data_IF_958835963243
#
_entry.id   IF_958835963243
#
_cell.length_a   1.000
_cell.length_b   1.000
_cell.length_c   1.000
_cell.angle_alpha   90.00
_cell.angle_beta   90.00
_cell.angle_gamma   90.00
#
_symmetry.space_group_name_H-M   'P 1'
#
loop_
_entity.id
_entity.type
_entity.pdbx_description
1 polymer ?
#
# COMPACT_ATOMS: atom_id res chain seq x y z
N UNK A 1 44.97 -5.01 16.44
CA UNK A 1 44.59 -5.13 15.37
C UNK A 1 43.20 -4.33 14.88
N UNK A 2 43.39 -3.17 14.48
CA UNK A 2 42.36 -2.42 14.42
C UNK A 2 41.43 -2.81 13.30
N UNK A 3 40.14 -3.67 14.02
CA UNK A 3 39.43 -4.04 12.47
C UNK A 3 38.88 -3.02 11.88
N UNK A 4 39.03 -2.26 11.06
CA UNK A 4 38.43 -1.29 10.38
C UNK A 4 37.26 -0.97 9.82
N UNK A 5 36.81 -0.52 10.78
CA UNK A 5 35.05 -0.49 10.79
C UNK A 5 34.25 -0.40 9.38
N UNK A 6 35.66 0.51 7.97
CA UNK A 6 34.60 1.09 7.22
C UNK A 6 34.80 -0.35 5.76
N UNK A 7 35.59 -1.55 6.37
CA UNK A 7 35.58 -2.96 5.72
C UNK A 7 34.04 -3.14 5.90
N UNK A 8 33.85 -3.30 7.33
CA UNK A 8 32.38 -4.32 7.79
C UNK A 8 31.41 -3.45 7.07
N UNK A 9 31.06 -1.58 6.39
CA UNK A 9 29.91 -1.09 5.90
C UNK A 9 30.14 -1.75 4.55
N UNK A 10 30.91 -1.99 3.98
CA UNK A 10 30.52 -2.70 2.61
C UNK A 10 29.61 -4.03 2.15
N UNK A 11 30.02 -4.79 3.33
CA UNK A 11 29.78 -6.37 3.24
C UNK A 11 28.59 -6.41 3.71
N UNK A 12 27.59 -5.17 4.20
CA UNK A 12 26.28 -5.80 5.03
C UNK A 12 25.17 -5.18 3.53
N UNK A 13 24.87 -6.48 2.98
CA UNK A 13 24.00 -6.05 1.71
C UNK A 13 22.73 -5.33 1.86
N UNK A 14 22.63 -4.15 1.42
CA UNK A 14 21.72 -2.84 1.62
C UNK A 14 20.67 -3.50 0.77
N UNK A 15 20.79 -4.96 0.25
CA UNK A 15 19.93 -5.48 -0.59
C UNK A 15 18.50 -5.95 0.68
N UNK A 16 19.21 -6.18 1.85
CA UNK A 16 18.19 -6.89 3.07
C UNK A 16 17.23 -6.12 3.23
N UNK A 17 17.63 -4.70 3.77
CA UNK A 17 16.95 -3.64 4.57
C UNK A 17 16.37 -3.19 3.27
N UNK A 18 16.19 -2.74 1.89
CA UNK A 18 15.55 -2.59 1.28
C UNK A 18 14.32 -3.92 0.68
N UNK A 19 14.87 -5.06 0.43
CA UNK A 19 13.77 -6.24 0.69
C UNK A 19 13.00 -6.28 1.63
N UNK A 20 13.16 -6.28 2.83
CA UNK A 20 11.97 -5.93 4.18
C UNK A 20 10.95 -4.76 3.95
N UNK A 21 11.03 -4.37 3.00
CA UNK A 21 10.11 -3.09 2.57
C UNK A 21 9.85 -3.09 1.48
N UNK A 22 8.48 -3.45 1.06
CA UNK A 22 7.81 -3.15 -0.19
C UNK A 22 8.05 -2.08 -1.27
N UNK A 23 8.06 -2.25 -2.55
CA UNK A 23 8.34 -1.12 -3.38
C UNK A 23 6.81 0.05 -3.32
N UNK A 24 5.62 -0.01 -3.03
CA UNK A 24 4.78 -0.14 -2.54
C UNK A 24 4.08 0.53 -1.41
N UNK A 25 5.11 0.20 -0.67
CA UNK A 25 5.12 0.78 0.96
C UNK A 25 6.07 1.74 0.46
N UNK A 26 6.56 1.63 0.55
CA UNK A 26 8.24 2.64 0.21
C UNK A 26 7.40 3.85 -0.27
N UNK A 27 6.98 3.74 -1.76
CA UNK A 27 5.98 4.89 -2.31
C UNK A 27 5.11 5.58 -1.20
N UNK A 28 4.13 4.77 -0.58
CA UNK A 28 3.34 5.42 -0.05
C UNK A 28 3.94 6.25 1.09
N UNK A 29 4.73 5.80 2.08
CA UNK A 29 5.66 6.79 2.90
C UNK A 29 6.23 7.91 2.08
N UNK A 30 6.48 7.77 1.09
CA UNK A 30 7.33 8.85 0.56
C UNK A 30 6.28 10.13 0.19
N UNK A 31 5.11 9.40 -0.21
CA UNK A 31 3.99 10.17 -0.36
C UNK A 31 3.44 11.12 0.42
N UNK A 32 3.19 10.36 1.68
CA UNK A 32 2.90 10.75 3.03
C UNK A 32 3.79 11.69 3.71
N UNK A 33 4.90 11.69 3.52
CA UNK A 33 6.03 12.58 3.74
C UNK A 33 6.04 13.82 3.34
N UNK A 34 5.44 13.54 1.58
CA UNK A 34 5.54 14.50 0.74
C UNK A 34 4.30 15.57 1.33
N UNK A 35 3.41 14.50 1.14
CA UNK A 35 1.85 15.52 1.87
C UNK A 35 2.17 16.24 3.42
N UNK A 36 2.89 16.18 4.45
CA UNK A 36 3.12 16.43 5.50
C UNK A 36 3.83 17.74 5.34
N UNK A 37 4.95 17.80 4.29
CA UNK A 37 5.90 18.93 3.90
C UNK A 37 4.96 20.05 3.31
N UNK A 38 3.50 19.76 2.76
CA UNK A 38 3.36 20.24 1.79
C UNK A 38 2.01 20.86 2.48
N UNK A 39 1.71 20.60 3.39
CA UNK A 39 1.29 21.52 4.47
C UNK A 39 1.70 22.20 5.62
N UNK A 40 2.92 22.17 5.12
CA UNK A 40 3.72 23.69 5.74
C UNK A 40 4.97 22.78 7.06
N UNK A 41 4.60 21.41 7.13
CA UNK A 41 5.54 21.30 8.38
C UNK A 41 6.99 20.32 8.27
N UNK A 42 7.58 20.87 8.71
CA UNK A 42 9.80 20.78 9.05
C UNK A 42 9.75 19.67 9.82
N UNK A 43 10.48 19.03 8.70
CA UNK A 43 11.38 17.61 9.47
C UNK A 43 12.54 17.82 9.51
N UNK A 44 12.95 17.48 10.95
CA UNK A 44 12.66 16.87 12.32
C UNK A 44 11.30 17.57 12.70
N UNK A 45 10.05 16.96 13.32
CA UNK A 45 8.97 17.70 14.01
C UNK A 45 8.94 17.39 15.73
N UNK A 46 7.70 18.00 16.17
CA UNK A 46 7.76 17.45 17.74
C UNK A 46 6.46 17.07 17.73
N UNK A 47 6.28 16.61 18.82
CA UNK A 47 4.37 15.74 19.15
C UNK A 47 3.53 17.25 18.38
N UNK A 48 3.90 18.33 18.91
CA UNK A 48 2.89 19.18 18.58
C UNK A 48 2.24 19.29 17.59
N UNK A 49 2.92 19.37 16.73
CA UNK A 49 3.02 19.58 15.17
C UNK A 49 1.81 18.36 14.43
N UNK A 50 2.54 16.95 14.89
CA UNK A 50 1.74 16.13 14.67
C UNK A 50 0.19 16.48 15.08
N UNK A 51 0.16 16.56 16.45
CA UNK A 51 -1.28 16.74 16.94
C UNK A 51 -2.24 17.98 16.04
N UNK A 52 -1.09 19.00 16.17
CA UNK A 52 -2.10 19.83 14.84
C UNK A 52 -2.41 19.47 13.85
N UNK A 53 -1.72 18.79 12.82
CA UNK A 53 -1.64 18.03 11.86
C UNK A 53 -2.86 16.92 11.95
N UNK A 54 -2.92 16.50 12.88
CA UNK A 54 -4.31 15.29 13.27
C UNK A 54 -5.76 15.66 12.99
N UNK A 55 -5.32 17.25 14.03
CA UNK A 55 -6.54 18.06 14.08
C UNK A 55 -7.07 18.65 12.48
N UNK A 56 -6.06 19.12 11.83
CA UNK A 56 -6.53 19.83 10.87
C UNK A 56 -7.13 19.06 9.64
N UNK A 57 -6.39 17.94 9.59
CA UNK A 57 -7.39 16.54 9.10
C UNK A 57 -8.17 15.63 9.36
N UNK A 58 -8.74 16.13 10.65
CA UNK A 58 -9.41 14.66 11.23
C UNK A 58 -10.81 14.53 10.70
N UNK A 59 -11.64 15.74 9.85
CA UNK A 59 -12.63 15.69 9.31
C UNK A 59 -12.50 15.32 7.92
N UNK A 60 -11.46 15.54 7.02
CA UNK A 60 -10.82 15.77 5.62
C UNK A 60 -10.21 14.36 4.71
N UNK A 61 -10.04 13.38 5.91
CA UNK A 61 -9.28 12.09 5.59
C UNK A 61 -9.58 11.27 6.24
N UNK A 62 -9.77 10.01 5.71
CA UNK A 62 -10.13 8.69 6.49
C UNK A 62 -9.25 8.38 7.93
N UNK A 63 -9.67 8.28 9.12
CA UNK A 63 -8.55 7.82 10.08
C UNK A 63 -7.65 6.89 9.76
N UNK A 64 -7.50 5.87 9.06
CA UNK A 64 -6.89 4.80 8.58
C UNK A 64 -5.37 5.57 7.89
N UNK A 65 -6.14 6.85 6.94
CA UNK A 65 -5.13 7.17 6.25
C UNK A 65 -4.29 8.14 6.66
N UNK A 66 -4.52 8.96 8.45
CA UNK A 66 -4.10 9.67 9.10
C UNK A 66 -3.35 8.50 10.40
N UNK A 67 -3.46 7.38 10.28
CA UNK A 67 -2.83 6.36 10.81
C UNK A 67 -1.25 6.24 10.24
N UNK A 68 -1.87 5.87 8.77
CA UNK A 68 -0.29 5.03 7.69
C UNK A 68 0.46 6.23 7.80
N UNK A 69 -0.10 7.70 7.53
CA UNK A 69 0.98 8.77 7.83
C UNK A 69 1.57 9.13 8.72
N UNK A 70 0.97 8.89 10.02
CA UNK A 70 1.68 8.93 11.23
C UNK A 70 3.03 7.85 11.35
N UNK A 71 2.22 6.84 10.96
CA UNK A 71 4.01 5.88 10.74
C UNK A 71 4.49 6.32 9.40
N UNK A 72 4.87 6.66 8.64
CA UNK A 72 5.49 7.17 7.71
C UNK A 72 6.50 8.24 8.41
N UNK A 73 5.88 9.33 9.34
CA UNK A 73 6.18 10.35 10.30
C UNK A 73 7.45 9.25 11.18
N UNK A 74 6.83 8.46 11.69
CA UNK A 74 7.92 7.40 12.84
C UNK A 74 8.63 7.23 12.05
N UNK A 75 8.68 6.36 10.92
CA UNK A 75 9.61 5.32 10.22
C UNK A 75 10.38 6.64 9.76
N UNK A 76 10.31 7.72 9.21
CA UNK A 76 10.91 8.54 8.64
C UNK A 76 12.18 9.05 9.90
N UNK A 77 11.68 9.23 10.94
CA UNK A 77 12.42 9.71 12.28
C UNK A 77 13.47 8.49 12.39
N UNK A 78 12.92 7.24 12.72
CA UNK A 78 13.67 6.16 12.83
C UNK A 78 15.12 6.03 11.99
N UNK A 79 14.46 5.88 10.65
CA UNK A 79 15.76 6.16 9.74
C UNK A 79 16.45 6.98 9.22
N UNK A 80 16.20 8.35 9.83
CA UNK A 80 17.36 9.31 10.19
C UNK A 80 17.70 9.54 11.64
N UNK A 81 17.79 8.45 12.08
CA UNK A 81 18.10 8.56 13.47
C UNK A 81 17.49 9.27 14.82
N UNK A 82 16.23 10.26 14.35
CA UNK A 82 15.97 11.12 15.36
C UNK A 82 15.51 10.08 16.54
N UNK A 83 14.84 11.23 17.62
CA UNK A 83 13.89 10.23 18.09
C UNK A 83 12.69 10.19 18.08
N UNK A 84 11.63 9.30 18.27
CA UNK A 84 10.13 9.52 17.41
C UNK A 84 9.25 10.61 18.33
N UNK A 85 8.85 11.71 17.71
CA UNK A 85 7.76 12.00 17.93
C UNK A 85 6.56 11.85 18.71
N UNK A 86 5.82 10.53 17.79
CA UNK A 86 4.73 9.85 17.61
C UNK A 86 4.78 8.57 18.66
N UNK A 87 6.01 8.45 19.53
CA UNK A 87 5.98 7.99 21.15
C UNK A 87 5.06 8.73 22.48
N UNK A 88 5.15 10.41 21.89
CA UNK A 88 3.96 10.63 22.78
C UNK A 88 2.55 10.18 23.18
N UNK A 89 2.58 9.86 24.29
CA UNK A 89 1.34 9.65 24.67
C UNK A 89 -0.27 10.53 23.67
N UNK A 90 0.08 11.41 23.83
CA UNK A 90 -0.76 12.50 23.30
C UNK A 90 -1.75 12.34 21.70
N UNK A 91 -0.62 12.25 21.16
CA UNK A 91 -0.54 11.42 19.59
C UNK A 91 -1.63 10.10 19.57
N UNK A 92 -1.34 9.49 20.42
CA UNK A 92 -1.58 8.17 20.41
C UNK A 92 -3.59 8.28 20.63
N UNK A 93 -3.54 9.18 21.99
CA UNK A 93 -4.82 9.78 22.81
C UNK A 93 -5.93 10.47 21.16
N UNK A 94 -4.81 11.39 20.60
CA UNK A 94 -5.83 11.64 19.51
C UNK A 94 -6.27 10.83 18.53
N UNK A 95 -5.44 10.09 17.89
CA UNK A 95 -5.56 9.10 16.82
C UNK A 95 -7.15 8.55 17.31
N UNK A 96 -6.50 8.11 18.90
CA UNK A 96 -8.17 7.11 18.97
C UNK A 96 -9.18 8.11 19.34
N UNK A 97 -9.16 9.07 19.49
CA UNK A 97 -10.39 10.00 19.53
C UNK A 97 -11.17 10.09 18.20
N UNK A 98 -9.65 10.63 16.65
CA UNK A 98 -10.45 10.67 15.60
C UNK A 98 -10.89 9.41 15.26
N UNK A 99 -10.79 8.16 15.86
CA UNK A 99 -10.70 7.02 14.98
C UNK A 99 -12.44 6.62 16.01
N UNK A 100 -12.91 7.46 16.91
CA UNK A 100 -14.28 7.26 17.53
C UNK A 100 -15.03 7.94 16.66
N UNK A 101 -14.60 9.18 16.76
CA UNK A 101 -15.60 10.11 16.36
C UNK A 101 -16.11 10.08 14.25
N UNK A 102 -14.87 9.88 13.45
CA UNK A 102 -15.01 9.78 12.24
C UNK A 102 -14.46 8.19 11.69
N UNK A 103 -14.62 7.30 12.30
CA UNK A 103 -14.39 5.91 12.06
C UNK A 103 -15.55 5.68 11.41
N UNK A 104 -14.93 4.90 9.91
CA UNK A 104 -16.25 4.95 8.89
C UNK A 104 -15.97 3.43 8.72
N UNK A 105 -16.55 2.35 8.61
CA UNK A 105 -16.63 1.13 8.26
C UNK A 105 -15.49 0.48 6.91
N UNK A 106 -15.25 -0.40 6.52
CA UNK A 106 -14.56 -0.71 5.15
C UNK A 106 -15.88 -0.58 4.28
N UNK A 107 -15.87 0.43 3.36
CA UNK A 107 -16.26 -0.48 1.87
C UNK A 107 -15.82 -1.15 1.33
N UNK A 108 -16.72 -2.26 1.30
CA UNK A 108 -16.06 -3.20 -0.22
C UNK A 108 -16.34 -3.25 -1.17
N UNK A 109 -15.85 -3.60 -2.02
CA UNK A 109 -16.62 -3.80 -3.31
C UNK A 109 -17.65 -4.95 -3.46
N UNK A 110 -18.38 -4.63 -4.22
CA UNK A 110 -19.38 -6.20 -4.12
C UNK A 110 -18.58 -7.16 -4.79
N UNK A 111 -19.18 -8.52 -4.52
CA UNK A 111 -18.76 -9.29 -4.82
C UNK A 111 -18.82 -9.51 -6.21
N UNK A 112 -18.10 -9.98 -7.10
CA UNK A 112 -18.56 -10.26 -8.48
C UNK A 112 -18.94 -11.74 -8.84
N UNK A 113 -20.32 -11.53 -9.36
CA UNK A 113 -20.81 -12.86 -9.60
C UNK A 113 -20.59 -13.43 -10.61
N UNK A 114 -20.79 -14.95 -10.68
CA UNK A 114 -20.94 -15.70 -11.82
C UNK A 114 -22.14 -14.85 -12.90
N UNK A 115 -23.28 -14.68 -12.81
CA UNK A 115 -24.17 -14.22 -13.29
C UNK A 115 -23.61 -12.59 -14.36
N UNK A 116 -23.30 -11.87 -13.16
CA UNK A 116 -22.43 -10.48 -13.72
C UNK A 116 -21.48 -11.20 -14.34
N UNK A 117 -20.43 -11.88 -14.28
CA UNK A 117 -19.07 -12.04 -15.14
C UNK A 117 -19.79 -12.74 -16.80
N UNK A 118 -20.57 -13.10 -16.82
CA UNK A 118 -21.34 -13.60 -17.69
C UNK A 118 -21.68 -12.73 -18.78
N UNK A 119 -22.55 -11.56 -17.88
CA UNK A 119 -23.37 -10.35 -18.76
C UNK A 119 -22.00 -9.80 -19.44
N UNK A 120 -20.72 -9.25 -18.33
CA UNK A 120 -20.00 -8.96 -18.96
C UNK A 120 -19.15 -9.52 -19.96
N UNK A 121 -19.10 -10.64 -20.10
CA UNK A 121 -18.30 -11.40 -21.49
C UNK A 121 -19.41 -11.18 -22.84
N UNK A 122 -20.77 -11.36 -22.48
CA UNK A 122 -21.50 -11.26 -23.64
C UNK A 122 -21.27 -10.02 -24.19
N UNK A 123 -21.24 -8.97 -23.48
CA UNK A 123 -21.40 -7.56 -23.83
C UNK A 123 -19.82 -7.40 -24.39
N UNK A 124 -18.82 -7.70 -24.19
CA UNK A 124 -17.47 -7.22 -24.86
C UNK A 124 -17.30 -8.69 -25.75
N UNK A 125 -18.31 -9.84 -26.14
CA UNK A 125 -18.54 -10.50 -27.51
C UNK A 125 -19.18 -9.61 -28.51
N UNK A 126 -20.18 -8.79 -28.15
CA UNK A 126 -20.91 -8.30 -29.32
C UNK A 126 -20.13 -7.80 -30.52
N UNK A 127 -19.19 -6.85 -29.99
CA UNK A 127 -18.29 -6.11 -31.39
C UNK A 127 -17.07 -6.74 -30.85
N UNK A 128 -16.30 -7.90 -31.25
CA UNK A 128 -14.78 -7.63 -29.98
C UNK A 128 -13.89 -6.76 -30.97
N UNK A 129 -13.65 -5.71 -30.15
CA UNK A 129 -12.41 -5.21 -30.87
C UNK A 129 -11.20 -5.77 -30.05
N UNK A 130 -9.92 -5.77 -30.15
CA UNK A 130 -8.49 -6.17 -29.55
C UNK A 130 -8.32 -5.74 -27.93
N UNK A 131 -9.34 -4.43 -28.14
CA UNK A 131 -9.10 -4.47 -26.37
C UNK A 131 -10.09 -5.08 -25.78
N UNK A 132 -11.31 -5.29 -26.36
CA UNK A 132 -12.18 -6.29 -25.97
C UNK A 132 -11.78 -7.69 -25.74
N UNK A 133 -11.47 -8.19 -26.75
CA UNK A 133 -10.79 -9.46 -26.31
C UNK A 133 -9.93 -9.62 -25.44
N UNK A 134 -8.92 -8.45 -25.08
CA UNK A 134 -8.01 -8.66 -23.80
C UNK A 134 -8.64 -8.08 -22.60
N UNK A 135 -9.98 -7.33 -22.36
CA UNK A 135 -10.55 -7.46 -21.40
C UNK A 135 -11.16 -8.18 -20.53
N UNK A 136 -11.89 -9.35 -21.78
CA UNK A 136 -12.13 -10.45 -21.33
C UNK A 136 -11.55 -11.47 -21.00
N UNK A 137 -10.68 -12.06 -21.45
CA UNK A 137 -9.49 -12.61 -21.27
C UNK A 137 -9.14 -12.13 -19.73
N UNK A 138 -8.72 -11.19 -19.54
CA UNK A 138 -8.34 -10.33 -17.76
C UNK A 138 -9.22 -11.01 -16.95
N UNK A 139 -10.67 -10.49 -17.36
CA UNK A 139 -11.80 -10.62 -16.40
C UNK A 139 -11.99 -11.63 -15.60
N UNK A 140 -11.76 -12.84 -16.82
CA UNK A 140 -11.60 -14.11 -16.88
C UNK A 140 -10.50 -14.97 -16.09
N UNK A 141 -9.48 -14.90 -16.82
CA UNK A 141 -8.12 -15.29 -15.72
C UNK A 141 -8.28 -14.36 -14.24
N UNK A 142 -8.58 -12.96 -13.88
CA UNK A 142 -9.13 -12.84 -12.85
C UNK A 142 -10.20 -13.61 -11.71
N UNK A 143 -10.88 -13.57 -12.52
CA UNK A 143 -12.16 -14.61 -11.72
C UNK A 143 -11.41 -15.83 -11.13
N UNK A 144 -11.48 -16.59 -12.18
CA UNK A 144 -10.91 -17.92 -11.70
C UNK A 144 -9.61 -18.28 -11.23
N UNK A 145 -8.70 -17.64 -11.47
CA UNK A 145 -7.64 -17.53 -11.03
C UNK A 145 -7.33 -16.60 -9.86
N UNK A 146 -8.78 -16.08 -9.20
CA UNK A 146 -8.93 -15.17 -8.18
C UNK A 146 -7.47 -13.92 -7.78
N UNK A 147 -6.39 -14.17 -8.75
CA UNK A 147 -5.65 -13.00 -9.02
C UNK A 147 -6.09 -11.73 -8.57
N UNK A 148 -5.36 -11.04 -7.58
CA UNK A 148 -5.13 -9.31 -8.03
C UNK A 148 -4.73 -8.70 -9.13
N UNK A 149 -5.08 -7.58 -8.77
CA UNK A 149 -4.48 -6.78 -10.27
C UNK A 149 -3.17 -6.63 -10.52
N UNK A 150 -2.52 -6.51 -9.30
CA UNK A 150 -0.77 -6.71 -9.51
C UNK A 150 -0.74 -7.71 -9.75
N UNK A 151 -1.21 -8.81 -9.79
CA UNK A 151 -0.74 -10.41 -9.92
C UNK A 151 -0.90 -10.70 -11.30
N UNK A 152 -1.92 -10.22 -11.34
CA UNK A 152 -2.52 -10.13 -13.37
C UNK A 152 -1.65 -9.35 -14.14
N UNK A 153 -0.51 -8.70 -13.37
CA UNK A 153 0.25 -7.53 -14.61
C UNK A 153 1.82 -8.14 -14.26
N UNK A 154 1.68 -9.01 -13.41
CA UNK A 154 3.05 -9.62 -13.48
C UNK A 154 2.98 -11.74 -14.07
N UNK A 155 1.66 -11.54 -14.68
CA UNK A 155 1.48 -12.85 -15.61
C UNK A 155 2.19 -13.16 -17.06
N UNK A 156 3.46 -13.92 -16.63
CA UNK A 156 4.37 -14.35 -17.43
C UNK A 156 3.62 -15.61 -18.38
N UNK A 157 3.57 -15.62 -19.85
CA UNK A 157 3.28 -16.55 -20.58
C UNK A 157 3.63 -17.92 -20.17
N UNK A 158 4.91 -18.45 -19.76
CA UNK A 158 5.23 -19.52 -19.08
C UNK A 158 4.97 -19.41 -17.69
N UNK A 159 4.59 -19.23 -16.38
CA UNK A 159 4.00 -19.51 -15.75
C UNK A 159 2.08 -19.56 -16.19
N UNK A 160 1.44 -18.58 -17.12
CA UNK A 160 0.05 -19.19 -17.22
C UNK A 160 -0.34 -20.72 -17.60
N UNK A 161 0.76 -21.63 -18.57
CA UNK A 161 0.90 -22.94 -19.28
C UNK A 161 0.53 -24.02 -17.69
N UNK A 162 1.80 -23.49 -16.64
CA UNK A 162 1.57 -24.27 -15.67
C UNK A 162 0.59 -24.15 -14.83
N UNK A 163 0.13 -23.31 -14.68
CA UNK A 163 -1.09 -22.71 -13.86
C UNK A 163 -2.27 -23.70 -14.28
N UNK A 164 -2.16 -23.76 -15.61
CA UNK A 164 -3.37 -24.64 -16.32
C UNK A 164 -4.01 -26.01 -16.33
N UNK A 165 -2.86 -26.62 -16.29
CA UNK A 165 -1.93 -28.04 -15.75
C UNK A 165 -2.18 -28.33 -14.33
N UNK A 166 -1.97 -27.78 -13.22
CA UNK A 166 -2.11 -28.04 -12.24
C UNK A 166 -3.64 -27.77 -11.34
N UNK A 167 -4.59 -26.86 -11.79
CA UNK A 167 -5.77 -26.80 -11.47
C UNK A 167 -6.90 -27.94 -12.26
N UNK A 168 -6.64 -28.04 -13.56
CA UNK A 168 -7.23 -29.25 -13.59
C UNK A 168 -7.59 -30.57 -13.32
N UNK A 169 -7.00 -31.10 -12.17
CA UNK A 169 -6.84 -32.44 -11.59
C UNK A 169 -7.33 -32.18 -10.25
N UNK A 170 -8.54 -31.71 -9.89
CA UNK A 170 -9.68 -31.00 -8.81
C UNK A 170 -10.68 -30.69 -9.33
#
# INVERSE_FOLDING_TARGET
ASVDTRALSLLMPQDYIHAATSDNTRTAYQNDIRHFRQWGAVLPTTSDVIVRYLHHYADQLNPRTLVRRITAIKQWHEYQGFSDPTKNPVVGKTLRGIQNVHGKPKVKALPLTVDALIQMVDLLNESPSLFDIRNNALIQIGFFGAFRRSELVKLWLKCFISLMYTRALI
#
